data_IF_413284731402
#
_entry.id   IF_413284731402
#
_cell.length_a   1.000
_cell.length_b   1.000
_cell.length_c   1.000
_cell.angle_alpha   90.00
_cell.angle_beta   90.00
_cell.angle_gamma   90.00
#
_symmetry.space_group_name_H-M   'P 1'
#
loop_
_entity.id
_entity.type
_entity.pdbx_description
1 polymer ?
#
# COMPACT_ATOMS: atom_id res chain seq x y z
N UNK A 1 7.98 -14.00 -0.52
CA UNK A 1 8.23 -14.09 0.80
C UNK A 1 7.10 -12.96 1.40
N UNK A 2 6.46 -13.47 2.34
CA UNK A 2 5.28 -12.89 3.16
C UNK A 2 5.03 -11.16 3.13
N UNK A 3 3.57 -10.47 3.00
CA UNK A 3 4.02 -9.22 3.51
C UNK A 3 4.37 -8.01 4.20
N UNK A 4 4.62 -9.18 5.33
CA UNK A 4 4.79 -8.49 6.71
C UNK A 4 6.44 -9.14 6.70
N UNK A 5 7.08 -9.40 5.90
CA UNK A 5 8.64 -9.99 5.59
C UNK A 5 9.06 -9.09 4.71
N UNK A 6 8.62 -8.43 3.82
CA UNK A 6 8.73 -7.87 2.72
C UNK A 6 8.62 -6.10 3.48
N UNK A 7 7.63 -6.22 4.01
CA UNK A 7 7.33 -4.77 4.38
C UNK A 7 9.04 -4.24 5.66
N UNK A 8 9.41 -5.34 6.03
CA UNK A 8 10.40 -5.54 7.14
C UNK A 8 11.64 -5.22 6.00
N UNK A 9 11.92 -5.45 5.26
CA UNK A 9 12.97 -5.54 4.45
C UNK A 9 13.15 -4.30 3.87
N UNK A 10 12.48 -3.28 3.80
CA UNK A 10 12.39 -2.05 3.29
C UNK A 10 13.84 -1.24 3.60
N UNK A 11 14.35 -0.58 2.93
CA UNK A 11 15.58 0.03 3.00
C UNK A 11 15.91 1.13 2.39
N UNK A 12 16.02 2.56 3.57
CA UNK A 12 15.65 2.75 4.25
C UNK A 12 14.29 2.14 5.38
N UNK A 13 14.36 1.99 6.30
CA UNK A 13 12.62 1.89 6.97
C UNK A 13 11.74 2.72 7.09
N UNK A 14 10.89 2.80 6.87
CA UNK A 14 9.87 3.82 7.41
C UNK A 14 9.95 4.08 8.73
N UNK A 15 9.73 5.95 8.43
CA UNK A 15 9.58 6.24 9.99
C UNK A 15 8.39 5.19 11.10
N UNK A 16 8.71 5.32 12.38
CA UNK A 16 8.17 4.52 13.14
C UNK A 16 6.89 4.70 12.67
N UNK A 17 6.14 5.71 13.29
CA UNK A 17 4.92 5.55 12.92
C UNK A 17 4.24 4.95 12.26
N UNK A 18 4.87 5.46 10.76
CA UNK A 18 4.23 5.10 9.17
C UNK A 18 4.38 3.94 9.37
N UNK A 19 5.76 3.14 9.78
CA UNK A 19 5.79 1.85 10.15
C UNK A 19 4.80 1.02 10.66
N UNK A 20 3.97 1.80 11.70
CA UNK A 20 3.01 1.10 12.42
C UNK A 20 1.67 0.83 11.52
N UNK A 21 1.55 1.83 11.61
CA UNK A 21 0.24 2.40 10.15
C UNK A 21 0.11 1.17 9.13
N UNK A 22 1.35 1.33 8.46
CA UNK A 22 0.89 0.16 7.48
C UNK A 22 0.87 -1.36 7.86
N UNK A 23 1.68 -1.67 8.71
CA UNK A 23 1.56 -2.91 9.43
C UNK A 23 -0.10 -3.56 10.02
N UNK A 24 -0.48 -2.23 10.57
CA UNK A 24 -2.24 -2.40 11.06
C UNK A 24 -2.96 -2.72 9.93
N UNK A 25 -2.80 -1.99 8.65
CA UNK A 25 -3.47 -1.92 7.63
C UNK A 25 -3.13 -3.27 6.37
N UNK A 26 -2.13 -4.05 7.39
CA UNK A 26 -1.87 -5.41 6.41
C UNK A 26 -1.82 -6.60 7.07
N UNK A 27 -2.28 -6.06 8.76
CA UNK A 27 -2.88 -7.36 9.73
C UNK A 27 -3.49 -8.50 9.39
N UNK A 28 -3.99 -8.10 8.71
CA UNK A 28 -5.12 -9.36 8.08
C UNK A 28 -4.52 -10.28 7.19
N UNK A 29 -3.76 -9.92 6.62
CA UNK A 29 -3.02 -10.68 5.42
C UNK A 29 -1.29 -11.00 5.88
N UNK A 30 -1.01 -11.18 6.94
CA UNK A 30 0.08 -11.66 7.30
C UNK A 30 0.64 -12.86 7.05
N UNK A 31 -0.01 -13.74 6.84
CA UNK A 31 0.11 -15.38 6.50
C UNK A 31 0.45 -15.38 4.89
N UNK A 32 -0.41 -14.04 4.45
CA UNK A 32 -0.34 -14.34 2.83
C UNK A 32 1.15 -13.81 2.20
N UNK A 33 1.10 -14.47 0.71
CA UNK A 33 2.78 -14.30 0.13
C UNK A 33 2.13 -12.63 -0.17
N UNK A 34 3.30 -12.12 -0.60
CA UNK A 34 3.21 -10.82 -1.09
C UNK A 34 2.38 -10.50 -2.79
N UNK A 35 1.36 -10.38 -2.45
CA UNK A 35 0.16 -9.88 -4.05
C UNK A 35 0.44 -8.45 -4.48
N UNK A 36 0.24 -7.88 -5.19
CA UNK A 36 0.51 -6.37 -5.73
C UNK A 36 -0.76 -6.00 -5.24
N UNK A 37 -1.97 -6.88 -5.21
CA UNK A 37 -3.39 -6.72 -4.94
C UNK A 37 -3.28 -6.65 -3.27
N UNK A 38 -2.51 -6.74 -2.46
CA UNK A 38 -2.74 -7.00 -0.97
C UNK A 38 -2.51 -5.60 -0.56
N UNK A 39 -1.26 -4.71 -1.60
CA UNK A 39 -0.90 -3.40 -0.66
C UNK A 39 -2.38 -2.41 -1.31
N UNK A 40 -2.89 -2.61 -3.00
CA UNK A 40 -3.48 -1.64 -3.44
C UNK A 40 -4.98 -1.75 -2.56
N UNK A 41 -5.14 -3.54 -1.72
CA UNK A 41 -6.82 -3.22 -1.61
C UNK A 41 -6.59 -2.59 -0.22
N UNK A 42 -5.20 -2.71 0.42
CA UNK A 42 -5.07 -1.64 1.68
C UNK A 42 -4.82 -0.61 1.49
N UNK A 43 -4.57 -0.02 0.52
CA UNK A 43 -4.51 1.37 0.33
C UNK A 43 -5.88 1.90 0.32
N UNK A 44 -6.61 1.38 -0.49
CA UNK A 44 -8.14 1.83 -1.17
C UNK A 44 -8.86 1.80 0.58
N UNK A 45 -8.74 0.77 1.00
CA UNK A 45 -9.75 0.39 2.59
C UNK A 45 -8.81 2.01 3.44
N UNK A 46 -8.10 2.33 3.74
CA UNK A 46 -7.43 3.72 4.04
C UNK A 46 -8.22 4.87 3.11
N UNK A 47 -7.98 5.08 2.13
CA UNK A 47 -8.90 6.15 0.97
C UNK A 47 -9.99 6.14 1.52
N UNK A 48 -10.82 4.81 1.64
CA UNK A 48 -12.39 5.19 1.07
C UNK A 48 -13.06 5.68 2.78
N UNK A 49 -12.23 5.42 3.84
CA UNK A 49 -12.64 6.18 5.24
C UNK A 49 -11.49 7.39 5.63
N UNK A 50 -10.69 7.78 4.71
CA UNK A 50 -9.77 9.00 5.14
C UNK A 50 -10.61 10.12 6.05
N UNK A 51 -10.50 10.07 6.78
CA UNK A 51 -10.89 11.76 7.63
C UNK A 51 -10.09 12.85 6.96
N UNK A 52 -11.32 13.70 6.50
CA UNK A 52 -10.51 15.44 5.98
C UNK A 52 -9.72 16.03 6.78
N UNK A 53 -8.32 16.80 6.03
CA UNK A 53 -7.60 17.54 6.78
C UNK A 53 -6.51 16.83 7.80
N UNK A 54 -5.91 17.31 8.61
CA UNK A 54 -4.62 16.88 9.41
C UNK A 54 -4.87 15.50 9.74
N UNK A 55 -6.07 15.29 10.55
CA UNK A 55 -6.16 13.98 10.86
C UNK A 55 -6.13 12.79 10.09
N UNK A 56 -6.46 12.67 8.93
CA UNK A 56 -5.88 11.77 8.03
C UNK A 56 -4.77 11.55 7.28
N UNK A 57 -3.86 12.93 7.98
CA UNK A 57 -2.63 13.26 7.21
C UNK A 57 -1.60 11.77 7.63
N UNK A 58 -1.59 10.72 8.16
CA UNK A 58 -1.03 9.66 9.04
C UNK A 58 -1.23 8.33 7.94
N UNK A 59 -2.97 8.75 7.40
CA UNK A 59 -3.20 7.48 6.68
C UNK A 59 -3.40 8.16 5.57
N UNK A 60 -3.11 9.03 5.01
CA UNK A 60 -3.07 9.21 3.45
C UNK A 60 -1.92 8.87 3.28
N UNK A 61 -0.70 9.40 4.17
CA UNK A 61 0.33 9.23 3.79
C UNK A 61 1.17 7.48 4.02
N UNK A 62 0.30 6.95 4.39
CA UNK A 62 0.10 5.06 4.82
C UNK A 62 -0.29 4.88 3.69
N UNK A 63 -1.47 5.26 2.90
CA UNK A 63 -1.98 5.02 1.56
C UNK A 63 -1.31 4.82 0.76
N UNK A 64 -0.52 6.09 0.11
CA UNK A 64 0.39 6.74 -0.68
C UNK A 64 1.93 5.43 -0.36
N UNK A 65 2.34 5.80 0.68
CA UNK A 65 3.51 4.29 0.71
C UNK A 65 2.92 2.98 0.21
N UNK A 66 1.77 2.42 0.82
CA UNK A 66 1.41 1.26 0.18
C UNK A 66 1.20 0.76 -1.48
N UNK A 67 0.52 2.21 -1.91
CA UNK A 67 1.00 2.16 -3.37
C UNK A 67 1.67 2.45 -4.27
N UNK A 68 2.96 3.00 -3.23
CA UNK A 68 4.09 3.11 -3.89
C UNK A 68 4.71 1.64 -3.88
N UNK A 69 4.53 0.93 -2.79
CA UNK A 69 5.12 -0.33 -2.72
C UNK A 69 4.41 -1.04 -3.42
N UNK A 70 3.59 -1.23 -4.00
CA UNK A 70 2.46 -2.20 -4.60
C UNK A 70 3.48 -1.78 -6.28
N UNK A 71 3.80 -1.00 -6.75
CA UNK A 71 4.47 -0.58 -7.92
C UNK A 71 6.08 -0.84 -7.57
N UNK A 72 6.55 -1.16 -6.63
CA UNK A 72 7.96 -1.51 -6.54
C UNK A 72 7.46 -3.37 -7.06
N UNK A 73 6.54 -3.82 -6.33
CA UNK A 73 6.43 -5.20 -6.43
C UNK A 73 6.29 -5.42 -7.95
N UNK A 74 5.37 -4.85 -8.65
CA UNK A 74 5.26 -4.56 -10.04
C UNK A 74 6.23 -4.72 -10.99
N UNK A 75 7.28 -3.57 -10.54
CA UNK A 75 8.83 -2.73 -11.11
C UNK A 75 9.43 -4.73 -11.34
N UNK A 76 9.45 -4.94 -10.13
CA UNK A 76 10.30 -6.46 -10.17
C UNK A 76 9.71 -7.37 -11.28
N UNK A 77 8.45 -7.55 -11.95
CA UNK A 77 7.95 -8.15 -12.77
C UNK A 77 7.69 -7.68 -14.56
N UNK A 78 8.39 -6.38 -14.06
CA UNK A 78 8.62 -5.49 -15.51
C UNK A 78 7.38 -5.99 -16.89
N UNK A 79 6.87 -6.81 -17.00
CA UNK A 79 5.61 -7.16 -18.18
C UNK A 79 4.23 -6.50 -18.01
N UNK A 80 4.23 -5.67 -16.43
CA UNK A 80 2.92 -5.66 -16.34
C UNK A 80 2.68 -4.31 -15.18
N UNK A 81 3.34 -3.92 -15.74
CA UNK A 81 3.85 -2.19 -14.96
C UNK A 81 2.48 -1.19 -15.15
N UNK A 82 2.48 -0.69 -16.86
CA UNK A 82 1.44 -0.27 -17.53
C UNK A 82 0.01 -0.65 -16.91
N UNK A 83 -0.24 -2.02 -17.10
CA UNK A 83 -1.63 -2.51 -16.69
C UNK A 83 -2.01 -2.43 -15.59
N UNK A 84 -1.02 -2.51 -14.56
CA UNK A 84 -1.48 -2.50 -12.93
C UNK A 84 -1.09 -1.04 -12.24
N UNK A 85 -1.07 0.37 -13.17
CA UNK A 85 -0.97 1.75 -12.89
C UNK A 85 -2.43 1.73 -13.62
N UNK A 86 -2.62 1.76 -14.75
CA UNK A 86 -4.29 2.41 -15.05
C UNK A 86 -5.42 1.51 -14.47
N UNK A 87 -5.12 0.50 -13.93
CA UNK A 87 -5.81 -0.29 -12.70
C UNK A 87 -6.10 0.35 -11.50
N UNK A 88 -4.43 0.74 -10.82
CA UNK A 88 -4.62 1.25 -9.93
C UNK A 88 -5.12 3.06 -9.56
N UNK A 89 -5.12 3.59 -10.96
CA UNK A 89 -5.43 4.85 -10.81
C UNK A 89 -6.86 4.52 -11.12
N UNK A 90 -7.32 4.46 -12.25
CA UNK A 90 -9.02 3.61 -12.23
C UNK A 90 -9.46 3.43 -10.67
N UNK A 91 -9.23 2.59 -9.94
CA UNK A 91 -9.70 2.49 -8.96
C UNK A 91 -9.40 2.99 -7.61
N UNK A 92 -8.63 4.17 -7.71
CA UNK A 92 -8.75 5.44 -6.70
C UNK A 92 -9.27 6.35 -7.31
N UNK A 93 -9.59 6.53 -8.80
CA UNK A 93 -10.65 7.73 -9.26
C UNK A 93 -11.73 7.29 -8.64
N UNK A 94 -12.54 5.97 -8.81
CA UNK A 94 -13.94 5.85 -7.95
C UNK A 94 -14.52 5.57 -6.68
N UNK A 95 -13.23 6.16 -5.75
CA UNK A 95 -13.36 6.78 -4.47
C UNK A 95 -13.58 8.44 -4.20
N UNK A 96 -13.45 8.98 -5.45
CA UNK A 96 -14.02 10.51 -5.60
C UNK A 96 -15.18 10.62 -6.29
#
# INVERSE_FOLDING_TARGET
MKVHEWLASRNPPPPPALAARINESVAGFQGTDLPFDVLVNAAQAILATLPDGRQGALDLLAADALLTYAFEVSAEECASMDERADMVISRIASLA
#
